data_IF_114548830335
#
_entry.id   IF_114548830335
#
_cell.length_a   1.000
_cell.length_b   1.000
_cell.length_c   1.000
_cell.angle_alpha   90.00
_cell.angle_beta   90.00
_cell.angle_gamma   90.00
#
_symmetry.space_group_name_H-M   'P 1'
#
loop_
_entity.id
_entity.type
_entity.pdbx_description
1 polymer ?
#
# COMPACT_ATOMS: atom_id res chain seq x y z
N UNK A 1 4.23 10.13 -2.74
CA UNK A 1 4.17 10.48 -0.73
C UNK A 1 4.25 9.52 -0.29
N UNK A 2 4.98 9.11 0.94
CA UNK A 2 5.56 8.29 1.19
C UNK A 2 4.77 8.32 3.28
N UNK A 3 3.67 8.17 3.55
CA UNK A 3 2.99 8.21 5.01
C UNK A 3 3.02 6.70 5.33
N UNK A 4 3.05 6.57 6.58
CA UNK A 4 2.77 5.41 7.45
C UNK A 4 1.41 4.69 7.15
N UNK A 5 1.77 3.52 7.13
CA UNK A 5 0.93 2.73 6.48
C UNK A 5 -0.66 2.87 7.39
N UNK A 6 -0.86 3.21 8.85
CA UNK A 6 -1.72 3.21 9.62
C UNK A 6 -2.74 4.66 9.60
N UNK A 7 -2.07 5.56 8.36
CA UNK A 7 -2.83 6.88 8.25
C UNK A 7 -3.31 6.79 6.65
N UNK A 8 -3.86 5.45 6.31
CA UNK A 8 -4.95 5.23 4.98
C UNK A 8 -5.53 4.81 4.64
N UNK A 9 -6.79 5.52 5.03
CA UNK A 9 -7.77 5.47 5.12
C UNK A 9 -8.23 5.22 3.67
N UNK A 10 -9.40 4.87 3.03
CA UNK A 10 -10.08 4.44 1.65
C UNK A 10 -9.97 6.26 1.38
N UNK A 11 -10.79 7.16 1.68
CA UNK A 11 -11.20 8.78 1.35
C UNK A 11 -9.60 9.34 0.97
N UNK A 12 -8.66 9.12 1.78
CA UNK A 12 -7.20 9.62 1.27
C UNK A 12 -6.89 8.80 0.53
N UNK A 13 -6.44 7.15 0.06
CA UNK A 13 -6.12 6.80 -1.32
C UNK A 13 -7.09 7.36 -2.21
N UNK A 14 -8.47 7.62 -2.08
CA UNK A 14 -9.29 7.98 -3.61
C UNK A 14 -9.14 9.24 -4.08
N UNK A 15 -8.57 9.86 -2.78
CA UNK A 15 -7.93 11.52 -3.23
C UNK A 15 -7.14 11.63 -3.79
N UNK A 16 -6.04 10.94 -3.23
CA UNK A 16 -4.41 10.98 -4.19
C UNK A 16 -4.69 10.37 -5.47
N UNK A 17 -5.42 9.30 -5.49
CA UNK A 17 -5.93 8.96 -7.02
C UNK A 17 -6.62 10.02 -7.76
N UNK A 18 -7.10 10.92 -7.16
CA UNK A 18 -7.94 11.77 -8.37
C UNK A 18 -6.80 12.98 -8.34
N UNK A 19 -6.37 13.61 -7.71
CA UNK A 19 -4.85 14.07 -7.92
C UNK A 19 -3.44 13.67 -8.47
N UNK A 20 -3.43 12.48 -8.88
CA UNK A 20 -2.82 12.13 -9.68
C UNK A 20 -1.27 11.77 -8.99
N UNK A 21 -1.12 11.20 -7.31
CA UNK A 21 -0.30 11.35 -6.73
C UNK A 21 -0.14 9.65 -6.12
N UNK A 22 0.86 9.37 -6.72
CA UNK A 22 1.22 8.07 -6.43
C UNK A 22 1.84 8.07 -5.07
N UNK A 23 1.17 6.84 -4.01
CA UNK A 23 1.33 6.52 -2.93
C UNK A 23 2.45 5.70 -2.55
N UNK A 24 3.55 5.70 -2.01
CA UNK A 24 4.64 4.55 -1.77
C UNK A 24 4.05 4.09 0.12
N UNK A 25 4.25 2.97 0.81
CA UNK A 25 4.26 2.76 1.70
C UNK A 25 5.57 2.00 2.18
N UNK A 26 5.58 2.46 3.34
CA UNK A 26 6.72 1.44 3.96
C UNK A 26 6.88 1.48 5.86
N UNK A 27 7.15 0.67 6.41
CA UNK A 27 7.28 -0.68 6.04
C UNK A 27 6.09 -1.70 6.36
N UNK A 28 5.86 -2.37 5.68
CA UNK A 28 4.66 -3.14 5.91
C UNK A 28 5.01 -4.91 6.03
N UNK A 29 4.67 -5.49 6.71
CA UNK A 29 5.59 -7.24 7.33
C UNK A 29 4.02 -7.93 7.22
N UNK A 30 3.16 -7.71 7.44
CA UNK A 30 1.99 -8.21 7.83
C UNK A 30 1.43 -8.60 6.34
N UNK A 31 0.91 -10.20 6.11
CA UNK A 31 0.24 -10.67 5.00
C UNK A 31 -1.29 -9.68 4.59
N UNK A 32 -2.59 -9.61 5.69
CA UNK A 32 -3.24 -9.51 5.70
C UNK A 32 -3.03 -7.69 5.42
N UNK A 33 -2.75 -6.81 5.65
CA UNK A 33 -2.52 -5.56 5.78
C UNK A 33 -2.14 -5.14 4.16
N UNK A 34 -0.91 -5.91 3.55
CA UNK A 34 -0.35 -5.88 2.73
C UNK A 34 -1.71 -5.95 1.42
N UNK A 35 -2.68 -7.45 1.28
CA UNK A 35 -3.98 -7.15 0.91
C UNK A 35 -4.37 -5.61 0.88
N UNK A 36 -4.67 -5.59 2.35
CA UNK A 36 -6.05 -4.51 2.54
C UNK A 36 -5.59 -2.95 1.50
N UNK A 37 -3.81 -2.58 1.16
CA UNK A 37 -3.07 -1.79 1.03
C UNK A 37 -3.31 -2.05 -0.58
N UNK A 38 -3.01 -2.73 -1.10
CA UNK A 38 -3.08 -3.40 -2.61
C UNK A 38 -4.67 -3.56 -3.24
N UNK A 39 -5.50 -3.67 -2.08
CA UNK A 39 -6.75 -3.18 -2.75
C UNK A 39 -7.38 -1.70 -2.52
N UNK A 40 -6.61 -1.36 -1.80
CA UNK A 40 -6.73 0.39 -1.10
C UNK A 40 -6.20 1.10 -2.48
N UNK A 41 -5.61 0.49 -3.21
CA UNK A 41 -5.24 1.05 -4.75
C UNK A 41 -3.63 1.70 -4.31
N UNK A 42 -2.88 1.49 -4.04
CA UNK A 42 -1.41 1.98 -3.01
C UNK A 42 -0.51 1.47 -4.48
N UNK A 43 0.37 2.38 -4.57
CA UNK A 43 1.11 2.45 -6.02
C UNK A 43 2.29 1.55 -5.34
N UNK A 44 2.88 1.35 -4.39
CA UNK A 44 4.63 0.34 -4.14
C UNK A 44 4.45 0.35 -2.59
N UNK A 45 4.59 -0.79 -2.58
CA UNK A 45 4.86 -1.82 -1.37
C UNK A 45 6.10 -1.41 -1.01
N UNK A 46 7.14 -1.32 0.35
CA UNK A 46 8.15 -1.83 1.01
C UNK A 46 8.09 -2.45 2.42
N UNK A 47 8.35 -4.06 2.13
CA UNK A 47 8.25 -4.97 2.99
C UNK A 47 9.78 -5.50 3.12
N UNK A 48 9.97 -6.02 4.10
CA UNK A 48 10.96 -6.98 4.42
C UNK A 48 11.13 -8.67 4.19
N UNK A 49 9.75 -8.94 3.48
CA UNK A 49 9.18 -10.45 3.00
C UNK A 49 8.94 -9.89 1.24
N UNK A 50 9.41 -10.25 0.49
CA UNK A 50 9.24 -9.80 -0.75
C UNK A 50 8.23 -11.39 -1.33
N UNK A 51 9.17 -12.24 -0.85
CA UNK A 51 8.49 -13.77 -1.13
C UNK A 51 6.78 -13.32 -0.95
N UNK A 52 6.44 -12.98 0.22
CA UNK A 52 5.32 -12.65 0.51
C UNK A 52 4.22 -12.05 -0.42
N UNK A 53 4.67 -10.72 -0.65
CA UNK A 53 4.51 -9.58 -1.43
C UNK A 53 4.00 -10.53 -3.00
N UNK A 54 5.20 -11.25 -3.45
CA UNK A 54 5.14 -11.97 -5.15
C UNK A 54 3.72 -12.57 -4.84
N UNK A 55 3.69 -13.66 -3.66
CA UNK A 55 2.23 -14.28 -3.84
C UNK A 55 0.90 -13.75 -3.66
N UNK A 56 1.17 -12.31 -3.77
CA UNK A 56 -0.45 -11.35 -3.58
C UNK A 56 -0.30 -10.78 -5.20
N UNK A 57 0.75 -10.65 -5.85
CA UNK A 57 0.37 -10.50 -7.49
C UNK A 57 0.90 -11.80 -8.20
N UNK A 58 0.50 -12.57 -7.70
CA UNK A 58 1.35 -13.61 -8.53
C UNK A 58 -0.70 -14.61 -9.11
#
# INVERSE_FOLDING_TARGET
IAPHYSWLSWEFCWCMKLINKEIYVWTVNEEQMMIDLVDKGVFALITDYPDKAIALFS
#
